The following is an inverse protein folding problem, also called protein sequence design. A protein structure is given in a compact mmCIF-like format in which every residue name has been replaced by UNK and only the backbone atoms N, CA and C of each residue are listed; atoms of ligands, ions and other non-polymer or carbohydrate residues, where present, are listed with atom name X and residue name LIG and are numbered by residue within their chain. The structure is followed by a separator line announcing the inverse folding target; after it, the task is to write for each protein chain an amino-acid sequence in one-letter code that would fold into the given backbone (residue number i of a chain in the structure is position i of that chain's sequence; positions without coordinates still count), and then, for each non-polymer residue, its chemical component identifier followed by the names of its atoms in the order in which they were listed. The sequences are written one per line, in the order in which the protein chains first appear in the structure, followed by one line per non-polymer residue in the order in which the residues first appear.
data_IF_193463776973
#
_entry.id   IF_193463776973
#
_cell.length_a   1.000
_cell.length_b   1.000
_cell.length_c   1.000
_cell.angle_alpha   90.00
_cell.angle_beta   90.00
_cell.angle_gamma   90.00
#
_symmetry.space_group_name_H-M   'P 1'
#
loop_
_entity.id
_entity.type
_entity.pdbx_description
1 polymer ?
#
# COMPACT_ATOMS: atom_id res chain seq x y z
N UNK A 1 -17.19 -4.28 13.91
CA UNK A 1 -18.52 -5.01 14.99
C UNK A 1 -17.81 -5.14 16.52
N UNK A 2 -16.50 -6.39 16.48
CA UNK A 2 -16.19 -6.40 17.92
C UNK A 2 -16.00 -5.09 18.85
N UNK A 3 -14.93 -4.00 18.40
CA UNK A 3 -15.50 -2.89 19.36
C UNK A 3 -16.42 -2.18 19.65
N UNK A 4 -17.43 -2.28 18.92
CA UNK A 4 -18.57 -1.79 19.50
C UNK A 4 -19.57 -2.06 20.52
N UNK A 5 -19.18 -3.58 20.55
CA UNK A 5 -19.74 -4.47 21.91
C UNK A 5 -18.81 -4.31 23.07
N UNK A 6 -17.83 -4.63 22.73
CA UNK A 6 -16.49 -4.65 23.62
C UNK A 6 -15.88 -3.62 24.14
N UNK A 7 -15.39 -2.69 25.56
CA UNK A 7 -14.77 -1.57 25.20
C UNK A 7 -13.32 -1.59 24.74
N UNK A 8 -12.39 -0.54 23.21
CA UNK A 8 -11.66 -0.83 23.06
C UNK A 8 -10.81 -0.28 23.81
N UNK A 9 -9.23 -0.47 23.98
CA UNK A 9 -8.13 0.43 24.14
C UNK A 9 -8.12 1.92 24.17
N UNK A 10 -7.94 2.98 24.92
CA UNK A 10 -8.11 4.69 24.64
C UNK A 10 -7.02 4.40 23.38
N UNK A 11 -5.56 3.52 23.52
CA UNK A 11 -4.66 3.63 22.89
C UNK A 11 -4.12 2.10 22.70
N UNK A 12 -4.10 1.55 21.28
CA UNK A 12 -3.92 0.10 20.87
C UNK A 12 -2.57 -0.13 21.13
N UNK A 13 -1.13 0.94 20.97
CA UNK A 13 -0.10 0.54 21.03
C UNK A 13 -0.01 0.46 22.83
N UNK A 14 0.15 -0.73 23.48
CA UNK A 14 0.38 -0.81 24.80
C UNK A 14 1.67 -0.13 25.41
N UNK A 15 2.74 -0.96 24.12
CA UNK A 15 4.17 -0.22 25.15
C UNK A 15 3.83 1.43 25.68
N UNK A 16 3.59 1.60 24.80
CA UNK A 16 3.75 3.10 25.02
C UNK A 16 2.83 3.88 26.14
N UNK A 17 1.49 3.25 26.03
CA UNK A 17 0.39 3.65 26.75
C UNK A 17 0.89 3.22 28.54
N UNK A 18 1.43 1.84 28.66
CA UNK A 18 2.13 1.18 30.07
C UNK A 18 3.50 2.56 30.13
N UNK A 19 4.35 2.91 29.12
CA UNK A 19 5.31 3.75 29.45
C UNK A 19 4.77 4.94 30.19
N UNK A 20 3.44 5.49 29.69
CA UNK A 20 2.94 6.50 29.45
C UNK A 20 2.26 6.71 31.33
N UNK A 21 1.59 5.59 31.52
CA UNK A 21 1.44 5.53 33.10
C UNK A 21 2.26 5.28 34.10
N UNK A 22 3.63 5.19 33.63
CA UNK A 22 4.71 5.16 34.45
C UNK A 22 5.19 6.22 34.47
N UNK A 23 4.68 6.84 33.92
CA UNK A 23 5.00 8.60 33.85
C UNK A 23 4.81 9.74 34.95
N UNK A 24 4.85 10.86 34.97
CA UNK A 24 4.31 12.04 35.61
C UNK A 24 2.97 12.46 35.16
N UNK A 25 2.39 11.72 33.80
CA UNK A 25 0.97 11.71 32.61
C UNK A 25 -0.12 10.45 33.56
N UNK A 26 0.53 9.72 34.82
CA UNK A 26 -0.40 8.84 34.71
C UNK A 26 -1.44 8.59 35.25
N UNK A 27 -1.67 9.75 36.22
CA UNK A 27 -3.12 10.66 36.67
C UNK A 27 -4.26 10.68 35.33
N UNK A 28 -3.75 11.78 34.38
CA UNK A 28 -3.83 11.96 33.68
C UNK A 28 -4.43 10.96 32.37
N UNK A 29 -3.91 10.34 31.67
CA UNK A 29 -4.30 8.71 31.37
C UNK A 29 -5.08 7.98 31.99
N UNK A 30 -5.09 7.98 33.54
CA UNK A 30 -5.96 7.11 33.87
C UNK A 30 -7.93 7.63 33.96
N UNK A 31 -7.79 8.93 34.10
CA UNK A 31 -8.98 10.54 33.49
C UNK A 31 -9.23 10.10 32.47
N UNK A 32 -8.67 9.64 31.44
CA UNK A 32 -8.89 10.30 30.20
C UNK A 32 -9.54 9.00 29.80
N UNK A 33 -8.98 7.19 30.28
CA UNK A 33 -9.28 6.24 30.33
C UNK A 33 -10.86 5.84 30.50
N UNK A 34 -11.02 6.76 31.93
CA UNK A 34 -12.43 6.24 32.69
C UNK A 34 -13.48 7.23 31.94
N UNK A 35 -12.96 8.46 31.02
CA UNK A 35 -13.74 9.18 30.70
C UNK A 35 -14.04 8.29 28.97
N UNK A 36 -12.88 8.07 28.87
CA UNK A 36 -13.10 7.00 27.61
C UNK A 36 -14.18 6.05 27.29
N UNK A 37 -13.76 5.04 28.61
CA UNK A 37 -14.70 4.00 28.92
C UNK A 37 -16.80 4.41 29.24
N UNK A 38 -16.50 5.51 29.77
CA UNK A 38 -17.91 5.92 29.90
C UNK A 38 -18.32 6.25 28.53
N UNK A 39 -17.87 7.36 28.19
CA UNK A 39 -18.75 7.47 26.50
C UNK A 39 -18.83 6.35 25.74
N UNK A 40 -17.77 5.55 25.71
CA UNK A 40 -18.39 4.22 25.15
C UNK A 40 -19.50 3.14 25.54
N UNK A 41 -19.52 3.36 27.08
CA UNK A 41 -21.04 2.55 27.20
C UNK A 41 -22.40 3.46 27.27
N UNK A 42 -21.96 4.43 27.19
CA UNK A 42 -23.50 5.47 26.37
C UNK A 42 -23.41 5.20 25.38
N UNK A 43 -22.53 5.33 23.91
CA UNK A 43 -22.59 4.87 22.82
C UNK A 43 -23.16 3.85 22.86
N UNK A 44 -22.58 2.70 23.61
CA UNK A 44 -23.36 1.09 23.31
C UNK A 44 -24.61 1.67 23.96
N UNK A 45 -25.39 2.16 24.75
CA UNK A 45 -26.59 2.23 24.64
C UNK A 45 -27.42 2.73 24.19
N UNK A 46 -26.83 3.70 23.35
CA UNK A 46 -27.34 4.44 22.32
C UNK A 46 -28.00 3.58 20.72
N UNK A 47 -26.64 2.63 20.82
CA UNK A 47 -26.92 1.83 19.73
C UNK A 47 -27.88 0.87 20.07
N UNK A 48 -27.87 0.27 21.09
CA UNK A 48 -29.05 -0.72 21.67
C UNK A 48 -30.72 -0.61 21.51
N UNK A 49 -30.53 0.81 21.34
CA UNK A 49 -32.02 1.60 21.44
C UNK A 49 -32.46 1.68 19.96
N UNK A 50 -31.19 2.22 19.40
CA UNK A 50 -31.03 2.31 17.92
C UNK A 50 -31.84 1.56 17.16
N UNK A 51 -30.86 -0.47 17.94
CA UNK A 51 -31.63 -1.45 17.19
C UNK A 51 -33.08 -1.77 17.32
N UNK A 52 -33.11 -1.56 18.92
CA UNK A 52 -34.52 -1.71 19.27
C UNK A 52 -35.82 -0.57 18.17
N UNK A 53 -35.53 0.36 18.41
CA UNK A 53 -36.19 1.14 17.18
C UNK A 53 -36.07 0.81 15.85
N UNK A 54 -34.99 0.51 15.36
CA UNK A 54 -35.13 0.20 13.45
C UNK A 54 -36.04 -1.34 13.63
N UNK A 55 -36.10 -2.09 14.38
CA UNK A 55 -36.59 -3.47 14.60
C UNK A 55 -37.96 -3.03 14.63
N UNK A 56 -38.76 -1.97 15.53
CA UNK A 56 -40.10 -1.51 15.22
C UNK A 56 -40.22 -0.57 14.33
N UNK A 57 -39.42 -0.21 12.95
CA UNK A 57 -39.51 0.87 12.53
C UNK A 57 -39.91 2.20 12.39
N UNK A 58 -39.25 2.04 13.22
CA UNK A 58 -38.91 3.93 14.02
C UNK A 58 -37.47 4.51 13.76
N UNK A 59 -37.41 5.54 12.92
CA UNK A 59 -36.35 6.16 12.48
C UNK A 59 -35.86 7.36 13.44
N UNK A 60 -34.64 7.36 14.30
CA UNK A 60 -34.90 8.41 15.30
C UNK A 60 -33.43 9.10 15.40
N UNK A 61 -33.85 10.40 14.05
CA UNK A 61 -32.48 10.86 13.63
C UNK A 61 -31.59 11.65 14.68
N UNK A 62 -32.45 11.75 15.77
CA UNK A 62 -31.84 12.42 17.54
C UNK A 62 -30.58 11.19 17.81
N UNK A 63 -31.01 10.28 18.00
CA UNK A 63 -30.69 9.24 18.07
C UNK A 63 -29.07 8.79 17.23
N UNK A 64 -29.59 9.00 16.08
CA UNK A 64 -27.75 8.79 15.13
C UNK A 64 -26.98 10.00 15.39
N UNK A 65 -27.61 11.27 15.62
CA UNK A 65 -27.29 12.50 15.97
C UNK A 65 -26.63 12.64 17.30
N UNK A 66 -26.98 11.67 18.13
CA UNK A 66 -26.52 11.28 19.68
C UNK A 66 -24.91 10.58 19.82
N UNK A 67 -25.59 9.34 18.64
CA UNK A 67 -24.04 8.43 18.42
C UNK A 67 -22.68 9.25 18.04
N UNK A 68 -22.99 9.86 16.74
CA UNK A 68 -22.00 10.57 16.29
C UNK A 68 -21.40 11.39 17.23
N UNK A 69 -22.23 12.52 17.84
CA UNK A 69 -21.41 13.30 19.06
C UNK A 69 -20.45 12.36 19.55
N UNK A 70 -21.21 11.43 20.66
CA UNK A 70 -20.25 10.90 21.42
C UNK A 70 -19.25 9.90 20.71
N UNK A 71 -19.23 9.47 19.60
CA UNK A 71 -17.76 8.92 18.85
C UNK A 71 -16.77 10.19 18.49
N UNK A 72 -17.37 11.53 18.25
CA UNK A 72 -16.38 12.57 18.33
C UNK A 72 -15.81 12.64 19.72
N UNK A 73 -16.57 13.04 20.57
CA UNK A 73 -16.16 13.27 22.17
C UNK A 73 -14.53 12.10 22.27
N UNK A 74 -15.18 10.34 21.58
CA UNK A 74 -14.40 9.50 22.05
C UNK A 74 -12.94 9.70 21.56
N UNK A 75 -13.43 10.23 19.87
CA UNK A 75 -12.01 10.80 18.92
C UNK A 75 -11.19 12.01 20.10
N UNK A 76 -11.79 13.12 20.45
CA UNK A 76 -11.01 13.98 21.38
C UNK A 76 -10.19 13.26 21.99
N UNK A 77 -10.67 12.51 23.29
CA UNK A 77 -10.27 11.56 24.40
C UNK A 77 -8.88 10.91 23.84
N UNK A 78 -9.19 10.35 22.56
CA UNK A 78 -7.88 9.42 21.93
C UNK A 78 -7.08 10.53 21.35
N UNK A 79 -7.36 11.67 21.33
CA UNK A 79 -6.48 12.72 20.83
C UNK A 79 -5.31 12.85 21.75
N UNK A 80 -6.16 13.36 23.17
CA UNK A 80 -5.41 14.12 24.08
C UNK A 80 -4.41 12.74 24.59
N UNK A 81 -4.54 11.41 24.62
CA UNK A 81 -3.92 10.42 24.83
C UNK A 81 -2.73 10.47 23.73
N UNK A 82 -3.07 10.53 22.91
CA UNK A 82 -2.21 10.45 21.51
C UNK A 82 -0.42 11.91 21.93
N UNK A 83 -1.61 13.18 22.10
CA UNK A 83 -0.56 14.40 22.86
C UNK A 83 0.02 14.38 24.22
N UNK A 84 -0.46 13.14 25.09
CA UNK A 84 0.32 13.19 25.99
C UNK A 84 1.19 11.92 25.72
N UNK A 85 1.43 10.84 24.53
CA UNK A 85 2.16 9.76 24.56
C UNK A 85 3.35 10.69 23.80
N UNK A 86 2.92 11.44 22.89
CA UNK A 86 4.26 12.38 22.11
C UNK A 86 5.00 13.40 23.42
N UNK A 87 4.56 13.72 24.25
CA UNK A 87 5.04 14.52 25.19
C UNK A 87 5.74 13.95 26.22
N UNK A 88 5.44 12.50 26.29
CA UNK A 88 6.42 11.66 27.31
C UNK A 88 7.61 10.79 26.37
N UNK A 89 7.17 10.59 25.34
CA UNK A 89 8.35 9.86 24.03
C UNK A 89 8.24 11.26 22.60
N UNK A 90 8.65 11.72 22.34
CA UNK A 90 8.97 12.49 21.08
C UNK A 90 8.88 11.84 19.82
N UNK A 91 9.46 10.24 19.63
CA UNK A 91 9.84 9.89 19.12
C UNK A 91 8.53 8.39 18.80
N UNK A 92 7.78 8.70 19.83
CA UNK A 92 7.16 7.48 19.54
C UNK A 92 5.81 7.72 18.34
N UNK A 93 5.40 7.00 17.76
CA UNK A 93 4.24 6.37 16.78
C UNK A 93 2.99 6.22 17.56
N UNK A 94 2.23 7.27 16.89
CA UNK A 94 0.69 8.00 17.12
C UNK A 94 -0.16 7.83 16.22
N UNK A 95 0.32 6.70 15.34
CA UNK A 95 -0.70 5.88 14.54
C UNK A 95 -0.65 4.63 15.02
N UNK A 96 -1.97 3.95 16.10
CA UNK A 96 -2.49 3.02 16.63
C UNK A 96 -2.81 1.88 16.18
N UNK A 97 -3.21 2.83 14.48
CA UNK A 97 -3.90 1.59 13.75
C UNK A 97 -3.59 0.20 13.23
N UNK A 98 -2.28 0.28 13.34
CA UNK A 98 -1.82 -1.15 12.68
C UNK A 98 -1.72 -2.27 14.34
N UNK A 99 -1.88 -1.55 15.60
CA UNK A 99 -1.77 -2.46 16.79
C UNK A 99 -2.92 -2.94 16.81
N UNK A 100 -4.33 -2.57 16.52
CA UNK A 100 -6.06 -2.96 16.44
C UNK A 100 -5.85 -4.64 16.21
N UNK A 101 -5.47 -4.70 15.34
CA UNK A 101 -5.97 -6.29 15.15
C UNK A 101 -4.23 -7.15 16.19
N UNK A 102 -3.04 -6.43 16.19
CA UNK A 102 -2.19 -7.42 17.40
C UNK A 102 -2.98 -7.42 18.66
N UNK A 103 -3.60 -6.38 19.37
CA UNK A 103 -4.13 -5.91 21.00
C UNK A 103 -4.73 -7.52 20.66
N UNK A 104 -6.13 -7.60 19.99
CA UNK A 104 -7.52 -8.10 19.54
C UNK A 104 -7.00 -9.61 19.65
N UNK A 105 -5.74 -9.90 18.64
CA UNK A 105 -5.05 -11.47 18.85
C UNK A 105 -4.84 -11.69 20.78
N UNK A 106 -3.50 -10.91 20.86
CA UNK A 106 -3.05 -10.89 21.96
C UNK A 106 -4.02 -11.09 23.42
N UNK A 107 -5.28 -10.19 23.03
CA UNK A 107 -6.22 -9.92 24.43
C UNK A 107 -7.55 -11.35 24.53
N UNK A 108 -7.87 -11.78 23.07
CA UNK A 108 -8.78 -12.58 23.14
C UNK A 108 -8.59 -13.77 22.25
N UNK A 109 -7.36 -14.40 21.54
CA UNK A 109 -7.19 -15.32 21.37
C UNK A 109 -5.89 -16.55 22.57
N UNK A 110 -6.78 -17.68 22.40
CA UNK A 110 -5.71 -18.72 23.24
C UNK A 110 -4.56 -18.91 23.01
N UNK A 111 -3.13 -18.82 23.69
CA UNK A 111 -2.34 -19.04 23.40
C UNK A 111 -1.54 -19.73 22.53
N UNK A 112 -2.40 -21.28 22.56
CA UNK A 112 -1.86 -22.16 21.33
C UNK A 112 -2.16 -21.06 19.94
N UNK A 113 -3.52 -21.07 19.94
CA UNK A 113 -3.81 -20.38 18.66
C UNK A 113 -2.85 -19.02 18.28
N UNK A 114 -2.37 -18.59 19.07
CA UNK A 114 -1.91 -17.20 19.09
C UNK A 114 -0.12 -18.03 18.19
N UNK A 115 0.74 -18.52 18.80
CA UNK A 115 1.43 -19.63 18.41
C UNK A 115 1.57 -19.56 16.82
N UNK A 116 0.46 -20.41 16.71
CA UNK A 116 0.13 -21.13 15.26
C UNK A 116 -0.50 -20.06 13.98
N UNK A 117 -0.79 -19.31 14.41
CA UNK A 117 -0.97 -17.76 13.81
C UNK A 117 0.07 -17.33 13.43
N UNK A 118 1.24 -17.03 14.46
CA UNK A 118 2.84 -16.57 13.95
C UNK A 118 3.38 -17.22 13.34
N UNK A 119 2.93 -18.96 13.20
CA UNK A 119 3.81 -19.59 12.18
C UNK A 119 3.13 -19.59 11.25
N UNK A 120 1.65 -19.37 10.99
CA UNK A 120 1.67 -18.96 9.53
C UNK A 120 1.82 -18.04 8.68
N UNK A 121 1.74 -17.09 9.71
CA UNK A 121 2.18 -15.27 9.17
C UNK A 121 3.57 -15.92 8.84
N UNK A 122 4.26 -16.11 9.40
CA UNK A 122 5.67 -16.07 8.90
C UNK A 122 5.91 -17.36 7.73
N UNK A 123 5.52 -18.19 7.78
CA UNK A 123 5.57 -19.50 6.79
C UNK A 123 4.63 -18.68 5.44
N UNK A 124 3.70 -18.20 5.65
CA UNK A 124 3.40 -17.64 4.15
C UNK A 124 4.07 -16.52 3.80
N UNK A 125 4.71 -16.05 4.80
CA UNK A 125 5.74 -14.34 4.59
C UNK A 125 7.20 -14.96 3.43
N UNK A 126 7.42 -15.92 4.16
CA UNK A 126 8.83 -16.43 3.56
C UNK A 126 9.06 -17.43 2.38
N UNK A 127 7.50 -18.02 2.55
CA UNK A 127 7.08 -18.86 0.95
C UNK A 127 6.93 -17.23 -0.49
N UNK A 128 6.09 -17.06 0.36
CA UNK A 128 6.27 -15.94 -1.01
C UNK A 128 7.51 -14.79 -1.31
N UNK A 129 8.11 -14.62 -0.81
CA UNK A 129 9.31 -13.94 -0.63
C UNK A 129 10.23 -14.43 -1.44
N UNK A 130 10.80 -15.89 -1.00
CA UNK A 130 11.26 -16.59 -1.72
C UNK A 130 10.85 -16.79 -2.93
N UNK A 131 10.08 -16.76 -3.29
CA UNK A 131 9.13 -17.17 -4.83
C UNK A 131 9.51 -15.90 -5.63
N UNK A 132 9.38 -14.57 -4.98
CA UNK A 132 9.36 -13.10 -5.72
C UNK A 132 11.08 -13.40 -5.47
N UNK A 133 12.26 -13.75 -5.22
CA UNK A 133 13.52 -13.24 -5.00
C UNK A 133 14.15 -14.27 -6.31
N UNK A 134 13.71 -15.54 -6.21
CA UNK A 134 13.69 -16.41 -7.08
C UNK A 134 13.16 -15.89 -8.41
N UNK A 135 12.38 -15.65 -8.91
CA UNK A 135 11.68 -14.70 -9.50
C UNK A 135 12.67 -13.81 -10.54
N UNK A 136 13.03 -12.76 -9.49
CA UNK A 136 13.46 -11.31 -9.79
C UNK A 136 15.23 -11.97 -10.56
N UNK A 137 15.60 -13.01 -9.77
CA UNK A 137 16.94 -13.68 -10.03
C UNK A 137 16.79 -14.05 -11.39
N UNK A 138 16.04 -15.20 -11.86
CA UNK A 138 16.16 -16.00 -12.54
C UNK A 138 15.69 -14.96 -14.22
N UNK A 139 14.62 -13.95 -14.35
CA UNK A 139 14.55 -13.12 -15.15
C UNK A 139 15.99 -11.98 -15.56
N UNK A 140 16.74 -11.80 -14.35
CA UNK A 140 17.61 -10.92 -14.16
C UNK A 140 18.78 -12.21 -14.75
N UNK A 141 18.80 -12.73 -14.35
CA UNK A 141 20.30 -13.50 -15.02
C UNK A 141 19.33 -14.15 -16.78
N UNK A 142 18.71 -14.56 -16.74
CA UNK A 142 18.00 -14.74 -18.62
C UNK A 142 17.95 -14.32 -19.37
N UNK A 143 17.10 -12.80 -18.85
CA UNK A 143 16.89 -12.06 -20.35
C UNK A 143 17.58 -10.52 -19.79
N UNK A 144 18.71 -10.57 -18.82
CA UNK A 144 19.44 -9.53 -18.95
C UNK A 144 20.94 -9.92 -18.89
N UNK A 145 21.22 -10.60 -17.91
CA UNK A 145 22.41 -11.23 -18.35
C UNK A 145 23.29 -12.11 -19.13
N UNK A 146 22.11 -12.96 -19.23
CA UNK A 146 22.21 -14.23 -20.30
C UNK A 146 22.38 -13.97 -22.00
N UNK A 147 21.35 -12.93 -22.20
CA UNK A 147 20.96 -12.38 -23.67
C UNK A 147 21.33 -11.00 -23.95
N UNK A 148 21.69 -10.47 -22.84
CA UNK A 148 21.87 -8.98 -23.24
C UNK A 148 24.22 -9.08 -23.07
N UNK A 149 23.99 -9.20 -21.78
CA UNK A 149 25.64 -9.47 -21.38
C UNK A 149 26.47 -10.44 -21.52
N UNK A 150 26.09 -11.55 -21.35
CA UNK A 150 26.89 -12.55 -21.17
C UNK A 150 26.52 -13.94 -22.28
N UNK A 151 26.76 -14.20 -23.38
CA UNK A 151 26.57 -15.39 -23.85
C UNK A 151 27.34 -16.28 -24.12
N UNK A 152 27.25 -17.39 -24.29
CA UNK A 152 27.76 -18.59 -24.72
C UNK A 152 28.60 -18.85 -23.22
N UNK A 153 28.20 -18.55 -21.87
CA UNK A 153 28.79 -19.58 -20.72
C UNK A 153 27.87 -20.99 -20.47
N UNK A 154 29.06 -22.02 -19.82
CA UNK A 154 28.03 -23.22 -19.18
C UNK A 154 26.92 -22.63 -18.08
N UNK A 155 26.15 -23.58 -18.21
CA UNK A 155 24.71 -23.61 -17.46
C UNK A 155 25.09 -23.69 -16.17
N UNK A 156 26.63 -24.62 -15.62
CA UNK A 156 27.07 -23.90 -14.08
C UNK A 156 27.11 -22.48 -14.26
N UNK A 157 27.75 -21.24 -14.87
CA UNK A 157 28.22 -20.17 -14.86
C UNK A 157 26.62 -19.17 -14.45
N UNK A 158 25.97 -19.78 -15.20
CA UNK A 158 24.42 -18.93 -15.14
C UNK A 158 23.72 -19.37 -13.63
N UNK A 159 23.95 -20.84 -13.05
CA UNK A 159 23.40 -21.37 -11.84
C UNK A 159 23.79 -20.27 -10.69
N UNK A 160 25.26 -20.39 -11.06
CA UNK A 160 26.18 -19.73 -9.74
C UNK A 160 25.55 -17.94 -10.09
N UNK A 161 25.37 -17.67 -11.22
CA UNK A 161 25.35 -15.87 -11.40
C UNK A 161 23.39 -15.68 -10.78
N UNK A 162 22.52 -16.58 -11.26
CA UNK A 162 21.25 -16.51 -10.61
C UNK A 162 21.55 -16.74 -8.90
N UNK A 163 22.18 -17.27 -8.31
CA UNK A 163 22.54 -17.37 -6.85
C UNK A 163 22.74 -15.90 -6.41
N UNK A 164 23.87 -15.76 -7.03
CA UNK A 164 24.15 -14.17 -6.65
C UNK A 164 23.27 -12.91 -6.74
N UNK A 165 22.51 -13.34 -7.87
CA UNK A 165 21.43 -12.06 -8.34
C UNK A 165 20.29 -12.39 -7.01
N UNK A 166 20.05 -13.85 -6.51
CA UNK A 166 19.05 -13.98 -5.34
C UNK A 166 19.64 -13.05 -4.32
N UNK A 167 20.78 -13.17 -3.88
CA UNK A 167 21.32 -12.45 -2.67
C UNK A 167 21.54 -10.65 -2.95
N UNK A 168 21.59 -10.91 -4.59
CA UNK A 168 21.51 -8.90 -4.63
C UNK A 168 20.34 -7.95 -4.74
N UNK A 169 19.09 -9.07 -4.81
CA UNK A 169 17.65 -8.92 -4.50
C UNK A 169 17.07 -8.95 -3.41
N UNK A 170 17.69 -9.51 -2.52
CA UNK A 170 17.52 -9.83 -1.07
C UNK A 170 17.87 -8.70 -0.31
N UNK A 171 19.26 -8.21 -0.59
CA UNK A 171 19.66 -7.20 0.40
C UNK A 171 19.13 -5.63 -0.28
N UNK A 172 18.88 -5.62 -2.03
CA UNK A 172 17.73 -4.51 -2.17
C UNK A 172 16.39 -4.70 -1.58
N UNK A 173 15.91 -5.85 -1.19
CA UNK A 173 14.50 -5.82 -0.35
C UNK A 173 14.66 -5.43 0.97
N UNK A 174 15.58 -5.47 1.58
CA UNK A 174 15.96 -5.57 3.18
C UNK A 174 15.90 -3.88 3.21
N UNK A 175 17.21 -3.18 1.90
CA UNK A 175 17.78 -1.97 2.23
C UNK A 175 15.91 -1.39 1.36
N UNK A 176 15.22 -1.54 0.95
CA UNK A 176 13.73 -1.36 1.10
C UNK A 176 12.75 -0.90 2.15
N UNK A 177 12.75 -2.38 2.74
CA UNK A 177 12.06 -2.30 3.93
C UNK A 177 12.42 -1.40 5.25
N UNK A 178 13.95 -1.35 5.30
CA UNK A 178 13.84 -0.01 6.25
C UNK A 178 13.57 0.89 6.30
N UNK A 179 13.36 1.23 4.83
CA UNK A 179 12.52 2.56 4.34
C UNK A 179 10.80 2.77 4.86
N UNK A 180 10.02 1.44 5.23
CA UNK A 180 8.70 1.49 5.03
C UNK A 180 8.23 1.82 6.39
N UNK A 181 9.08 2.16 7.48
CA UNK A 181 8.80 2.52 8.49
C UNK A 181 8.35 4.41 8.15
N UNK A 182 8.86 4.96 7.20
CA UNK A 182 8.50 6.45 6.60
C UNK A 182 6.97 5.93 6.21
N UNK A 183 6.27 5.42 6.10
CA UNK A 183 4.78 5.56 5.59
C UNK A 183 3.96 5.65 6.65
N UNK A 184 3.01 6.04 7.25
CA UNK A 184 1.97 6.30 8.22
C UNK A 184 1.37 4.76 7.70
N UNK A 185 1.08 4.56 6.87
CA UNK A 185 -0.37 3.42 6.76
C UNK A 185 0.47 2.31 5.35
N UNK A 186 1.23 1.34 5.63
CA UNK A 186 2.32 0.09 4.95
C UNK A 186 1.14 -0.15 3.50
N UNK A 187 0.03 -0.55 3.64
CA UNK A 187 -1.09 -0.79 2.63
C UNK A 187 -1.20 0.19 2.17
N UNK A 188 -1.51 1.33 2.43
CA UNK A 188 -1.81 2.29 1.06
C UNK A 188 0.40 2.55 0.49
N UNK A 189 1.00 3.02 1.12
CA UNK A 189 1.80 2.46 0.43
C UNK A 189 1.94 1.82 -0.67
N UNK A 190 2.20 0.31 -0.25
CA UNK A 190 1.92 -0.61 -1.23
C UNK A 190 0.95 -0.67 -2.28
N UNK A 191 0.02 -0.27 -2.33
CA UNK A 191 -1.17 -0.02 -3.14
C UNK A 191 -0.37 1.23 -4.07
N UNK A 192 -0.18 2.22 -3.17
CA UNK A 192 0.30 3.54 -4.16
C UNK A 192 1.46 2.73 -5.17
N UNK A 193 2.57 2.08 -5.02
CA UNK A 193 3.47 1.88 -5.47
C UNK A 193 2.84 0.78 -6.60
N UNK A 194 2.20 -0.20 -6.07
CA UNK A 194 1.36 -0.99 -7.44
C UNK A 194 0.93 0.19 -8.32
N UNK A 195 0.08 0.83 -7.83
CA UNK A 195 -0.61 1.73 -9.16
C UNK A 195 0.24 2.84 -9.87
N UNK A 196 1.20 2.94 -9.59
CA UNK A 196 2.42 3.79 -10.17
C UNK A 196 2.65 2.33 -11.89
N UNK A 197 2.82 1.72 -11.08
CA UNK A 197 3.82 0.70 -12.02
C UNK A 197 2.42 -0.11 -13.11
N UNK A 198 1.36 -0.30 -12.02
CA UNK A 198 0.50 -1.90 -13.01
C UNK A 198 0.03 -1.26 -13.77
N UNK A 199 -0.44 -0.14 -13.77
CA UNK A 199 -0.87 0.82 -15.50
C UNK A 199 -0.23 0.32 -16.87
N UNK A 200 1.13 0.50 -16.03
CA UNK A 200 1.75 0.48 -17.87
C UNK A 200 2.02 -0.55 -17.95
N UNK A 201 2.14 -1.62 -16.58
CA UNK A 201 2.36 -3.00 -16.86
C UNK A 201 1.28 -3.70 -18.03
N UNK A 202 0.10 -3.57 -17.18
CA UNK A 202 -1.36 -4.12 -18.07
C UNK A 202 -1.58 -3.41 -19.73
N UNK A 203 -0.91 -1.61 -19.77
CA UNK A 203 -1.07 -1.34 -20.86
C UNK A 203 -0.04 -2.27 -22.04
N UNK A 204 1.24 -2.36 -21.39
CA UNK A 204 1.84 -3.26 -22.31
C UNK A 204 1.65 -4.53 -22.45
N UNK A 205 0.81 -5.18 -21.82
CA UNK A 205 0.05 -6.59 -22.30
C UNK A 205 -1.20 -6.20 -22.88
N UNK A 206 -1.97 -5.67 -22.61
CA UNK A 206 -2.89 -4.98 -23.93
C UNK A 206 -2.61 -4.85 -24.98
N UNK A 207 -1.23 -3.92 -25.38
CA UNK A 207 -0.99 -3.83 -26.76
C UNK A 207 -0.52 -5.15 -27.06
N UNK A 208 0.36 -5.87 -26.28
CA UNK A 208 0.85 -6.96 -27.01
C UNK A 208 -0.32 -8.22 -27.25
N UNK A 209 -1.12 -8.61 -26.96
CA UNK A 209 -2.51 -9.57 -27.23
C UNK A 209 -3.59 -9.14 -28.05
N UNK A 210 -3.52 -7.84 -27.79
CA UNK A 210 -4.58 -7.32 -29.22
C UNK A 210 -4.39 -6.68 -30.39
N UNK A 211 -3.02 -5.73 -30.18
CA UNK A 211 -2.77 -4.62 -31.66
C UNK A 211 -1.09 -5.31 -32.31
N UNK A 212 -1.71 -6.14 -32.84
CA UNK A 212 -0.80 -7.31 -33.24
C UNK A 212 0.51 -6.68 -34.55
N UNK A 213 0.01 -5.32 -35.26
CA UNK A 213 0.58 -4.15 -35.65
C UNK A 213 1.60 -3.47 -35.04
N UNK A 214 1.50 -3.27 -33.71
CA UNK A 214 2.28 -2.40 -33.31
C UNK A 214 3.81 -3.07 -32.79
N UNK A 215 4.47 -2.48 -32.86
CA UNK A 215 6.20 -3.09 -32.70
C UNK A 215 6.98 -3.19 -31.18
N UNK A 216 7.60 -4.12 -31.03
CA UNK A 216 7.78 -4.18 -29.83
C UNK A 216 8.82 -2.90 -29.30
N UNK A 217 9.66 -2.01 -30.17
CA UNK A 217 10.32 -1.38 -30.00
C UNK A 217 9.17 0.39 -29.37
N UNK A 218 8.04 -0.01 -30.46
CA UNK A 218 7.33 1.07 -30.08
C UNK A 218 6.02 1.42 -28.77
N UNK A 219 5.97 -0.03 -28.38
CA UNK A 219 5.60 -0.42 -26.79
C UNK A 219 6.92 0.09 -25.72
N UNK A 220 7.70 -0.59 -26.13
CA UNK A 220 9.23 -0.27 -25.25
C UNK A 220 9.03 1.55 -24.66
N UNK A 221 9.34 2.33 -25.77
CA UNK A 221 9.03 3.58 -25.65
C UNK A 221 7.93 4.17 -25.31
N UNK A 222 6.85 3.66 -25.68
CA UNK A 222 5.51 3.87 -25.39
C UNK A 222 5.23 4.01 -23.97
N UNK A 223 5.89 2.37 -23.12
CA UNK A 223 5.88 2.33 -21.58
C UNK A 223 6.80 3.44 -20.79
N UNK A 224 8.10 3.41 -21.72
CA UNK A 224 8.84 4.51 -20.24
C UNK A 224 8.05 5.97 -20.73
N UNK A 225 7.70 6.38 -21.51
CA UNK A 225 6.49 8.01 -21.45
C UNK A 225 5.70 8.31 -20.82
N UNK A 226 4.76 6.55 -20.74
CA UNK A 226 3.94 6.62 -20.02
C UNK A 226 4.35 6.46 -18.11
N UNK A 227 5.23 5.79 -18.33
CA UNK A 227 5.70 5.85 -16.67
C UNK A 227 6.01 7.10 -16.44
N UNK A 228 6.80 7.91 -17.28
CA UNK A 228 7.23 8.92 -16.71
C UNK A 228 5.97 10.19 -16.21
N UNK A 229 5.01 10.14 -17.59
CA UNK A 229 4.31 10.98 -17.24
C UNK A 229 3.40 10.56 -15.63
N UNK A 230 2.99 9.04 -15.57
CA UNK A 230 2.27 8.81 -14.25
C UNK A 230 3.22 9.69 -13.27
N UNK A 231 4.27 9.42 -13.16
CA UNK A 231 5.25 9.63 -11.91
C UNK A 231 4.95 11.18 -11.87
N UNK A 232 4.89 12.07 -12.86
CA UNK A 232 4.98 13.26 -12.55
C UNK A 232 3.78 13.66 -12.33
N UNK A 233 2.72 12.80 -12.76
CA UNK A 233 1.59 13.28 -12.22
C UNK A 233 1.55 13.13 -10.58
N UNK A 234 1.81 11.69 -10.52
CA UNK A 234 2.01 11.89 -8.80
C UNK A 234 2.69 13.02 -8.04
N UNK A 235 3.77 13.25 -8.48
CA UNK A 235 4.54 14.23 -8.36
C UNK A 235 4.07 15.44 -7.63
N UNK A 236 3.01 15.77 -9.00
CA UNK A 236 2.13 17.21 -8.74
C UNK A 236 1.46 16.58 -7.51
N UNK A 237 0.33 15.75 -7.54
CA UNK A 237 -0.59 15.19 -6.66
C UNK A 237 -0.16 15.35 -5.12
N UNK A 238 1.34 15.23 -4.64
CA UNK A 238 1.77 15.10 -3.59
C UNK A 238 2.22 16.59 -3.00
N UNK A 239 2.27 17.60 -4.16
CA UNK A 239 2.27 18.91 -3.85
C UNK A 239 1.25 19.55 -2.60
N UNK A 240 1.42 20.87 -2.08
CA UNK A 240 0.53 21.08 -0.90
C UNK A 240 -0.89 21.97 -1.61
N UNK A 241 -0.32 22.13 -3.20
CA UNK A 241 -1.39 23.44 -3.82
C UNK A 241 -1.82 22.06 -5.27
N UNK A 242 -2.11 21.18 -5.47
CA UNK A 242 -2.21 20.66 -6.60
C UNK A 242 -2.61 20.95 -7.90
N UNK A 243 -2.70 21.38 -9.03
CA UNK A 243 -3.51 22.15 -10.32
C UNK A 243 -4.95 20.44 -10.14
N UNK A 244 -5.90 21.56 -10.07
CA UNK A 244 -7.57 20.67 -9.49
C UNK A 244 -7.79 20.22 -10.77
N UNK A 245 -7.39 20.07 -12.10
CA UNK A 245 -7.33 19.06 -13.20
C UNK A 245 -6.25 17.71 -13.38
N UNK A 246 -5.21 18.07 -12.17
CA UNK A 246 -4.34 16.62 -11.98
C UNK A 246 -4.51 16.26 -10.76
N UNK A 247 -5.93 16.70 -10.06
CA UNK A 247 -5.95 16.15 -8.46
C UNK A 247 -6.74 15.14 -8.92
N UNK A 248 -6.06 13.51 -8.49
CA UNK A 248 -6.54 12.30 -9.03
C UNK A 248 -6.70 11.48 -7.67
N UNK A 249 -7.16 10.55 -7.63
CA UNK A 249 -6.68 9.33 -6.32
C UNK A 249 -5.51 8.47 -7.10
N UNK A 250 -4.82 8.29 -6.21
CA UNK A 250 -3.52 7.12 -6.95
C UNK A 250 -4.26 5.71 -7.92
N UNK A 251 -5.54 5.48 -7.40
CA UNK A 251 -6.25 4.74 -8.27
C UNK A 251 -6.36 4.81 -9.16
N UNK A 252 -6.60 5.77 -10.00
CA UNK A 252 -6.52 6.33 -11.20
C UNK A 252 -5.23 5.96 -12.12
N UNK A 253 -4.16 6.06 -11.49
CA UNK A 253 -2.97 5.81 -12.10
C UNK A 253 -2.80 4.42 -13.41
N UNK A 254 -3.19 3.62 -12.52
CA UNK A 254 -3.90 1.95 -13.74
C UNK A 254 -4.22 2.20 -14.68
N UNK A 255 -5.38 3.33 -14.79
CA UNK A 255 -6.03 3.35 -15.76
C UNK A 255 -5.42 4.38 -16.70
N UNK A 256 -4.91 5.33 -16.07
CA UNK A 256 -3.86 6.27 -16.98
C UNK A 256 -3.01 5.85 -17.77
N UNK A 257 -2.21 5.18 -16.95
CA UNK A 257 -0.96 4.80 -17.22
C UNK A 257 -1.20 3.57 -18.63
N UNK A 258 -2.13 2.63 -18.24
CA UNK A 258 -3.07 1.80 -19.25
C UNK A 258 -3.31 2.72 -20.41
N UNK A 259 -3.94 3.72 -20.25
CA UNK A 259 -4.66 4.60 -21.69
C UNK A 259 -3.34 5.23 -22.57
N UNK A 260 -2.63 5.89 -21.84
CA UNK A 260 -1.10 6.65 -22.01
C UNK A 260 -0.36 5.75 -22.98
N UNK A 261 -0.57 3.89 -22.36
CA UNK A 261 0.57 3.00 -23.24
C UNK A 261 0.00 2.86 -24.54
N UNK A 262 -1.13 2.35 -24.42
CA UNK A 262 -1.89 2.25 -26.01
C UNK A 262 -1.74 3.36 -26.89
N UNK A 263 -1.78 4.76 -26.57
CA UNK A 263 -2.02 5.50 -27.23
C UNK A 263 -1.06 5.77 -27.65
N UNK A 264 0.43 6.11 -27.28
CA UNK A 264 1.68 6.01 -27.17
C UNK A 264 2.28 5.13 -28.14
N UNK A 265 1.76 4.45 -27.73
CA UNK A 265 2.02 2.93 -28.83
C UNK A 265 1.79 3.18 -30.10
N UNK A 266 0.33 3.29 -30.21
CA UNK A 266 -0.03 3.64 -31.84
C UNK A 266 0.67 5.06 -32.41
N UNK A 267 1.06 6.26 -31.63
CA UNK A 267 1.43 7.08 -32.01
C UNK A 267 3.15 6.99 -32.23
N UNK A 268 3.94 6.37 -31.53
CA UNK A 268 5.15 5.82 -31.85
C UNK A 268 5.36 4.84 -33.11
N UNK A 269 4.32 4.43 -32.95
CA UNK A 269 3.96 3.00 -34.45
C UNK A 269 3.93 3.76 -35.84
N UNK A 270 2.98 4.69 -35.90
CA UNK A 270 2.97 5.57 -37.29
C UNK A 270 3.90 6.33 -37.66
N UNK A 271 4.65 7.23 -36.62
CA UNK A 271 5.91 7.53 -36.66
C UNK A 271 7.35 6.68 -36.81
N UNK A 272 7.43 5.55 -36.53
CA UNK A 272 8.72 4.98 -36.91
C UNK A 272 8.07 4.22 -38.46
N UNK A 273 6.72 3.91 -38.45
CA UNK A 273 6.76 3.37 -40.05
C UNK A 273 7.14 4.71 -41.25
N UNK A 274 6.51 6.07 -41.01
CA UNK A 274 6.73 7.11 -41.60
C UNK A 274 8.57 6.87 -42.18
N UNK A 275 9.08 7.11 -40.79
CA UNK A 275 11.03 7.38 -41.02
C UNK A 275 10.94 6.53 -42.02
N UNK A 276 10.73 4.74 -41.64
CA UNK A 276 11.14 3.70 -42.66
C UNK A 276 10.93 3.88 -44.08
N UNK A 277 9.58 4.33 -43.94
CA UNK A 277 9.08 5.14 -45.71
C UNK A 277 10.31 6.32 -46.15
N UNK A 278 10.39 7.32 -45.34
CA UNK A 278 11.12 8.14 -45.70
C UNK A 278 12.92 7.79 -46.23
N UNK A 279 13.26 6.96 -45.20
CA UNK A 279 14.72 6.12 -45.76
C UNK A 279 14.67 5.06 -46.83
N UNK A 280 13.43 5.07 -47.53
CA UNK A 280 13.69 3.94 -48.68
C UNK A 280 12.85 4.56 -49.75
N UNK A 281 13.32 5.03 -50.00
CA UNK A 281 12.50 6.11 -51.13
C UNK A 281 12.56 5.38 -52.63
N UNK A 282 13.85 4.67 -52.72
CA UNK A 282 15.18 4.32 -54.32
C UNK A 282 15.11 2.86 -54.65
N UNK A 283 14.12 1.73 -53.91
CA UNK A 283 13.98 0.83 -54.41
C UNK A 283 13.04 0.28 -55.40
N UNK A 284 12.21 0.78 -55.99
CA UNK A 284 11.15 0.52 -56.88
C UNK A 284 11.37 1.36 -58.16
N UNK A 285 12.63 1.36 -58.82
CA UNK A 285 12.92 1.64 -59.76
C UNK A 285 14.17 1.13 -60.92
N UNK A 286 14.44 -0.28 -61.08
CA UNK A 286 15.23 -1.19 -62.01
C UNK A 286 14.05 -2.35 -62.18
#
# INVERSE_FOLDING_TARGET
MFYQYNTPPVFFNKVELEQLKKSEYKMSVIELEDRFSTLHEEKKRAIDIMISNRSKKVNDEILDQKILDLEDEMMEVRQDVKVLVKLNNPTAEINDKDYIFMSYVMDYLPHGIIGLLFAVMFSAAMSSTASELNALASTTTVDLYKRSMVKNKTDYHYLKSSKYFTFLWGVLAIAFATTASLFENLIQAVNLLGSLFYGTILGIFIVAFYFKKIQANAVFYAAIFAEIIVIVIHYFNTLENPPVWLKMGYLWYNLVGCSLVVIFGFLLQSLILSLIHISEPTRLSA
#
